data_IF_037529175546
#
_entry.id   IF_037529175546
#
_cell.length_a   1.000
_cell.length_b   1.000
_cell.length_c   1.000
_cell.angle_alpha   90.00
_cell.angle_beta   90.00
_cell.angle_gamma   90.00
#
_symmetry.space_group_name_H-M   'P 1'
#
loop_
_entity.id
_entity.type
_entity.pdbx_description
1 polymer ?
#
# COMPACT_ATOMS: atom_id res chain seq x y z
N UNK A 1 44.84 -43.80 24.13
CA UNK A 1 44.23 -43.26 22.74
C UNK A 1 43.42 -42.55 23.78
N UNK A 2 43.00 -41.11 23.25
CA UNK A 2 41.99 -40.09 23.92
C UNK A 2 41.13 -39.75 22.99
N UNK A 3 39.94 -40.35 23.14
CA UNK A 3 38.88 -40.14 22.42
C UNK A 3 38.14 -39.10 22.63
N UNK A 4 39.02 -37.66 22.61
CA UNK A 4 38.41 -36.45 22.85
C UNK A 4 38.70 -36.19 21.56
N UNK A 5 39.32 -35.92 21.03
CA UNK A 5 39.25 -35.64 19.14
C UNK A 5 37.96 -35.42 18.23
N UNK A 6 37.46 -36.27 18.14
CA UNK A 6 36.17 -36.51 17.54
C UNK A 6 34.93 -35.96 18.05
N UNK A 7 34.13 -35.95 19.22
CA UNK A 7 33.67 -35.25 20.13
C UNK A 7 33.72 -33.70 19.65
N UNK A 8 35.03 -32.99 19.69
CA UNK A 8 35.17 -31.73 20.04
C UNK A 8 34.96 -31.33 18.05
N UNK A 9 35.60 -32.23 17.43
CA UNK A 9 34.86 -31.90 15.71
C UNK A 9 33.77 -31.90 15.37
N UNK A 10 32.94 -32.84 16.05
CA UNK A 10 31.39 -32.81 15.64
C UNK A 10 30.60 -31.57 16.17
N UNK A 11 31.18 -31.39 17.55
CA UNK A 11 30.45 -29.96 17.92
C UNK A 11 31.00 -28.66 17.72
N UNK A 12 32.14 -28.46 16.73
CA UNK A 12 32.24 -27.62 16.09
C UNK A 12 31.61 -27.58 14.53
N UNK A 13 31.47 -28.50 14.33
CA UNK A 13 30.21 -28.79 12.63
C UNK A 13 29.23 -28.11 13.08
N UNK A 14 28.30 -28.71 14.11
CA UNK A 14 27.38 -28.21 14.46
C UNK A 14 26.69 -26.60 14.48
N UNK A 15 27.77 -26.06 15.40
CA UNK A 15 27.95 -24.62 15.74
C UNK A 15 27.96 -23.94 14.24
N UNK A 16 28.11 -24.17 13.14
CA UNK A 16 28.39 -23.61 11.54
C UNK A 16 27.51 -24.12 10.90
N UNK A 17 26.50 -24.82 11.89
CA UNK A 17 25.06 -25.15 10.26
C UNK A 17 24.47 -23.69 10.09
N UNK A 18 23.85 -23.44 9.38
CA UNK A 18 23.44 -22.20 8.99
C UNK A 18 22.14 -22.28 8.02
N UNK A 19 20.94 -21.98 8.61
CA UNK A 19 19.89 -22.13 7.20
C UNK A 19 19.41 -20.55 7.32
N UNK A 20 19.23 -20.02 5.89
CA UNK A 20 18.43 -18.91 5.48
C UNK A 20 17.78 -19.04 4.37
N UNK A 21 16.42 -18.19 4.88
CA UNK A 21 15.41 -17.87 3.56
C UNK A 21 15.40 -16.09 2.91
N UNK A 22 15.03 -16.50 2.31
CA UNK A 22 14.78 -15.09 1.15
C UNK A 22 13.28 -14.98 0.72
N UNK A 23 12.78 -14.34 -0.05
CA UNK A 23 11.65 -13.79 -0.68
C UNK A 23 11.66 -14.66 -1.77
N UNK A 24 10.87 -15.31 -2.43
CA UNK A 24 10.60 -15.71 -3.57
C UNK A 24 10.43 -15.23 -4.72
N UNK A 25 9.87 -13.53 -4.79
CA UNK A 25 9.26 -12.82 -5.60
C UNK A 25 10.21 -11.55 -4.66
N UNK A 26 10.51 -10.26 -5.87
CA UNK A 26 11.10 -9.09 -5.66
C UNK A 26 9.50 -8.45 -4.83
N UNK A 27 9.45 -7.96 -4.23
CA UNK A 27 8.37 -7.07 -3.40
C UNK A 27 8.53 -5.61 -3.72
N UNK A 28 7.97 -4.75 -4.79
CA UNK A 28 8.33 -3.49 -5.53
C UNK A 28 8.20 -2.86 -4.14
N UNK A 29 9.05 -1.52 -3.62
CA UNK A 29 8.85 -0.62 -2.66
C UNK A 29 7.73 0.68 -3.28
N UNK A 30 7.12 0.51 -2.98
CA UNK A 30 5.45 1.54 -3.47
C UNK A 30 6.01 2.74 -2.99
N UNK A 31 6.03 3.55 -3.91
CA UNK A 31 6.02 5.14 -3.82
C UNK A 31 4.57 5.62 -3.68
N UNK A 32 4.25 6.00 -2.52
CA UNK A 32 2.57 6.46 -1.91
C UNK A 32 2.67 7.83 -2.48
N UNK A 33 1.45 7.89 -3.36
CA UNK A 33 0.61 9.27 -3.60
C UNK A 33 1.21 9.96 -2.90
N UNK A 34 1.08 11.70 -2.68
CA UNK A 34 0.52 12.90 -1.77
C UNK A 34 -1.02 12.39 -1.73
N UNK A 35 -1.48 12.47 -0.78
CA UNK A 35 -3.17 12.78 0.03
C UNK A 35 -4.37 13.29 -0.89
N UNK A 36 -3.39 14.40 -1.54
CA UNK A 36 -4.18 15.53 -2.68
C UNK A 36 -3.42 15.21 -4.23
N UNK A 37 -3.81 14.55 -5.40
CA UNK A 37 -3.21 14.79 -6.23
C UNK A 37 -3.97 15.24 -7.53
N UNK A 38 -3.19 16.27 -7.94
CA UNK A 38 -3.46 17.59 -8.80
C UNK A 38 -3.25 16.51 -10.27
N UNK A 39 -3.91 16.05 -10.44
CA UNK A 39 -3.90 15.28 -12.20
C UNK A 39 -4.01 16.31 -13.08
N UNK A 40 -4.60 17.18 -13.57
CA UNK A 40 -4.46 18.46 -14.15
C UNK A 40 -4.66 19.64 -13.53
N UNK A 41 -4.28 21.15 -14.21
CA UNK A 41 -4.41 22.28 -13.25
C UNK A 41 -5.50 22.71 -13.48
N UNK A 42 -6.35 21.72 -12.92
CA UNK A 42 -8.34 22.56 -12.53
C UNK A 42 -8.49 22.23 -11.19
N UNK A 43 -9.30 23.71 -10.63
CA UNK A 43 -9.63 24.21 -9.30
C UNK A 43 -10.60 23.44 -8.18
N UNK A 44 -10.27 21.86 -8.58
CA UNK A 44 -11.54 21.49 -8.34
C UNK A 44 -12.54 20.80 -8.93
N UNK A 45 -12.36 20.92 -10.24
CA UNK A 45 -13.78 20.52 -10.86
C UNK A 45 -13.61 19.04 -10.94
N UNK A 46 -14.48 18.40 -10.35
CA UNK A 46 -15.16 16.80 -10.76
C UNK A 46 -15.12 16.81 -11.88
N UNK A 47 -14.05 16.10 -12.50
CA UNK A 47 -14.25 15.44 -14.05
C UNK A 47 -15.27 14.49 -14.33
N UNK A 48 -16.59 15.13 -15.04
CA UNK A 48 -17.53 14.07 -15.06
C UNK A 48 -18.86 13.13 -13.92
N UNK A 49 -20.12 13.58 -14.79
CA UNK A 49 -20.56 15.19 -13.61
C UNK A 49 -20.67 15.11 -12.16
N UNK A 50 -20.36 15.75 -11.47
CA UNK A 50 -20.53 15.92 -9.98
C UNK A 50 -20.79 17.34 -9.68
N UNK A 51 -20.88 17.97 -8.73
CA UNK A 51 -20.10 19.31 -8.54
C UNK A 51 -19.19 19.60 -8.38
N UNK A 52 -18.76 20.69 -7.85
CA UNK A 52 -17.39 21.09 -7.22
C UNK A 52 -17.80 22.23 -6.25
N UNK A 53 -17.31 21.61 -5.00
CA UNK A 53 -16.92 23.10 -3.61
C UNK A 53 -16.37 23.82 -4.16
N UNK A 54 -14.98 24.26 -5.19
CA UNK A 54 -14.44 25.03 -5.46
C UNK A 54 -13.52 25.10 -4.08
N UNK A 55 -13.07 24.68 -3.68
CA UNK A 55 -11.80 24.04 -2.57
C UNK A 55 -10.55 22.89 -2.81
N UNK A 56 -9.45 22.84 -2.68
CA UNK A 56 -8.94 21.94 -2.16
C UNK A 56 -8.29 21.81 -0.63
N UNK A 57 -8.67 20.52 -0.47
CA UNK A 57 -8.45 19.70 0.97
C UNK A 57 -7.05 19.37 0.90
N UNK A 58 -6.43 19.00 1.91
CA UNK A 58 -5.16 18.27 2.66
C UNK A 58 -5.56 17.69 3.94
N UNK A 59 -4.64 17.18 4.52
CA UNK A 59 -4.40 16.32 5.63
C UNK A 59 -4.33 17.49 6.57
N UNK A 60 -4.99 17.54 7.68
CA UNK A 60 -4.49 18.77 8.76
C UNK A 60 -3.49 18.32 10.00
N UNK A 61 -1.86 18.85 9.03
CA UNK A 61 -0.61 18.25 9.63
C UNK A 61 -0.53 19.34 10.62
N UNK A 62 0.33 19.00 11.76
CA UNK A 62 0.78 20.09 12.53
C UNK A 62 1.25 20.57 11.68
N UNK A 63 2.31 22.23 12.35
CA UNK A 63 3.03 22.92 12.02
C UNK A 63 4.18 22.81 11.94
N UNK A 64 4.63 21.94 13.46
CA UNK A 64 6.13 21.37 13.82
C UNK A 64 6.72 20.61 12.86
N UNK A 65 8.61 21.37 13.32
CA UNK A 65 9.13 21.17 12.54
C UNK A 65 10.24 20.27 12.66
N UNK A 66 9.86 19.53 14.05
CA UNK A 66 10.39 18.29 14.55
C UNK A 66 9.00 17.12 15.01
N UNK A 67 8.22 17.29 15.22
CA UNK A 67 7.21 15.99 15.34
C UNK A 67 5.51 16.41 14.56
N UNK A 68 5.84 16.28 13.28
CA UNK A 68 4.45 16.23 12.88
C UNK A 68 3.25 15.00 13.16
N UNK A 69 2.37 15.93 13.26
CA UNK A 69 1.35 15.00 14.33
C UNK A 69 -0.04 15.71 12.93
N UNK A 70 -0.74 14.20 12.72
CA UNK A 70 -2.29 14.43 11.89
C UNK A 70 -2.95 15.05 13.13
N UNK A 71 -3.55 16.04 12.70
CA UNK A 71 -4.92 16.97 13.74
C UNK A 71 -6.04 16.72 13.10
N UNK A 72 -7.07 16.46 13.97
CA UNK A 72 -8.76 16.55 13.47
C UNK A 72 -9.19 17.37 12.20
N UNK A 73 -9.85 17.29 11.23
CA UNK A 73 -10.43 17.61 10.19
C UNK A 73 -9.46 17.88 9.03
N UNK A 74 -9.68 18.30 8.05
CA UNK A 74 -9.35 18.72 6.11
C UNK A 74 -8.84 19.66 6.59
N UNK A 75 -7.48 20.12 6.29
CA UNK A 75 -7.31 21.62 6.46
C UNK A 75 -7.43 22.51 4.56
N UNK A 76 -7.85 23.63 5.03
CA UNK A 76 -8.48 24.01 3.45
C UNK A 76 -7.01 24.60 2.77
N UNK A 77 -6.46 24.13 1.71
CA UNK A 77 -5.12 24.62 1.10
C UNK A 77 -5.28 25.81 0.09
N UNK A 78 -6.24 25.55 -0.73
CA UNK A 78 -6.71 26.48 -1.71
C UNK A 78 -8.29 27.07 -1.91
N UNK A 79 -8.74 28.48 -2.41
CA UNK A 79 -10.20 28.11 -2.45
C UNK A 79 -10.37 28.61 -3.76
N UNK A 80 -11.29 28.16 -4.79
CA UNK A 80 -11.26 29.36 -5.79
C UNK A 80 -12.21 30.35 -5.72
N UNK A 81 -11.44 31.47 -6.38
CA UNK A 81 -12.43 32.60 -6.12
C UNK A 81 -13.48 32.78 -7.29
N UNK A 82 -14.63 33.67 -6.23
CA UNK A 82 -16.31 33.10 -7.02
C UNK A 82 -16.63 32.08 -6.50
N UNK A 83 -15.98 30.89 -6.30
CA UNK A 83 -16.74 29.46 -5.79
C UNK A 83 -17.41 29.05 -4.97
N UNK A 84 -18.17 27.78 -4.92
CA UNK A 84 -19.10 27.95 -3.59
C UNK A 84 -18.10 28.38 -2.11
N UNK A 85 -17.40 27.79 -2.34
CA UNK A 85 -16.39 27.51 -0.95
C UNK A 85 -15.98 29.11 -0.58
N UNK A 86 -15.74 30.09 -1.29
CA UNK A 86 -15.41 31.51 -1.07
C UNK A 86 -16.95 32.25 -0.66
N UNK A 87 -18.17 31.50 -1.19
CA UNK A 87 -19.37 32.19 -1.55
C UNK A 87 -19.41 31.74 0.14
N UNK A 88 -19.79 30.96 0.80
CA UNK A 88 -19.98 30.51 1.45
C UNK A 88 -18.89 31.00 3.08
N UNK A 89 -17.83 31.37 2.42
CA UNK A 89 -17.08 31.85 3.50
C UNK A 89 -15.97 31.80 4.35
N UNK A 90 -15.68 30.25 3.49
CA UNK A 90 -14.33 29.68 3.38
C UNK A 90 -13.00 30.04 3.27
N UNK A 91 -11.93 30.09 3.39
CA UNK A 91 -11.12 30.55 3.25
C UNK A 91 -9.56 29.46 3.31
N UNK A 92 -8.46 29.87 2.59
CA UNK A 92 -7.39 29.31 2.99
C UNK A 92 -6.62 29.10 4.57
N UNK A 93 -6.12 28.08 4.88
CA UNK A 93 -5.67 28.16 6.42
C UNK A 93 -7.22 27.62 7.50
N UNK A 94 -7.92 27.97 7.25
CA UNK A 94 -9.45 26.95 7.63
C UNK A 94 -9.30 25.18 7.93
N UNK A 95 -9.75 24.71 8.83
CA UNK A 95 -9.39 23.61 9.36
C UNK A 95 -11.47 23.23 8.31
N UNK A 96 -12.13 21.97 7.90
CA UNK A 96 -13.30 21.76 8.06
C UNK A 96 -13.60 20.20 8.95
N UNK A 97 -14.22 20.52 9.90
CA UNK A 97 -14.58 19.03 10.87
C UNK A 97 -15.42 18.72 10.84
N UNK A 98 -16.06 19.07 10.28
CA UNK A 98 -17.55 18.11 9.42
C UNK A 98 -18.09 18.47 8.36
N UNK A 99 -18.56 17.81 7.82
CA UNK A 99 -19.73 17.79 6.32
C UNK A 99 -20.98 16.97 7.00
N UNK A 100 -22.21 17.87 6.83
CA UNK A 100 -22.97 17.84 7.30
C UNK A 100 -23.55 16.48 8.69
N UNK A 101 -22.75 17.10 9.53
CA UNK A 101 -22.30 16.07 10.89
C UNK A 101 -21.35 15.11 10.78
N UNK A 102 -20.79 14.55 9.55
CA UNK A 102 -19.62 13.57 9.30
C UNK A 102 -18.78 13.97 9.56
N UNK A 103 -17.97 13.82 10.72
CA UNK A 103 -16.10 14.07 11.46
C UNK A 103 -15.59 13.29 9.93
N UNK A 104 -14.20 14.03 8.88
CA UNK A 104 -13.44 13.49 8.38
C UNK A 104 -12.05 13.75 8.65
N UNK A 105 -10.70 13.41 8.98
CA UNK A 105 -9.66 13.78 8.40
C UNK A 105 -9.07 13.61 7.13
N UNK A 106 -9.64 13.46 5.92
CA UNK A 106 -8.99 13.24 4.83
C UNK A 106 -9.81 13.59 3.83
N UNK A 107 -9.11 14.60 2.95
CA UNK A 107 -9.54 15.17 1.67
C UNK A 107 -10.05 14.93 0.72
N UNK A 108 -9.88 13.41 0.71
CA UNK A 108 -10.64 12.64 -0.47
C UNK A 108 -11.84 12.19 -0.17
N UNK A 109 -12.95 12.68 0.88
CA UNK A 109 -13.89 12.41 1.33
C UNK A 109 -14.97 13.59 0.68
N UNK A 110 -14.39 15.09 0.40
CA UNK A 110 -14.37 16.24 -0.40
C UNK A 110 -14.64 15.93 -2.22
N UNK A 111 -13.62 15.13 -2.33
CA UNK A 111 -13.65 14.47 -4.07
C UNK A 111 -14.77 13.58 -4.26
N UNK A 112 -14.79 12.18 -3.18
CA UNK A 112 -15.98 11.66 -3.29
C UNK A 112 -17.55 12.33 -3.04
N UNK A 113 -17.73 13.05 -2.11
CA UNK A 113 -18.79 13.97 -1.99
C UNK A 113 -19.24 14.47 -3.13
N UNK A 114 -17.89 15.56 -3.71
CA UNK A 114 -18.32 16.01 -5.22
C UNK A 114 -18.65 14.83 -6.51
N UNK A 115 -18.25 13.76 -6.14
CA UNK A 115 -18.79 12.59 -7.22
C UNK A 115 -20.00 12.04 -7.09
N UNK A 116 -20.36 12.01 -6.25
CA UNK A 116 -22.19 11.15 -6.13
C UNK A 116 -23.08 12.28 -5.59
N UNK A 117 -22.86 13.48 -5.91
CA UNK A 117 -23.43 14.85 -5.93
C UNK A 117 -23.79 15.07 -7.38
N UNK A 118 -24.63 14.90 -7.94
CA UNK A 118 -25.80 15.14 -9.45
C UNK A 118 -26.51 16.02 -9.64
N UNK A 119 -26.78 17.25 -8.61
CA UNK A 119 -28.03 18.07 -8.37
C UNK A 119 -27.28 19.19 -7.38
N UNK A 120 -27.79 20.24 -7.78
CA UNK A 120 -27.71 21.15 -6.67
C UNK A 120 -28.21 20.86 -4.93
N UNK A 121 -27.62 21.28 -4.43
CA UNK A 121 -27.33 20.80 -2.98
C UNK A 121 -26.63 21.67 -2.12
N UNK A 122 -27.09 21.78 -1.22
CA UNK A 122 -26.28 22.74 0.13
C UNK A 122 -25.59 21.46 0.99
N UNK A 123 -24.64 22.05 1.42
CA UNK A 123 -23.97 21.06 2.51
C UNK A 123 -23.67 21.89 3.94
N UNK A 124 -23.89 22.06 4.61
CA UNK A 124 -23.65 21.92 6.04
C UNK A 124 -21.81 21.90 6.49
N UNK A 125 -20.98 22.43 6.15
CA UNK A 125 -19.71 22.71 6.97
C UNK A 125 -19.48 23.22 7.98
N UNK A 126 -18.67 22.01 9.14
CA UNK A 126 -18.26 23.10 10.31
C UNK A 126 -16.83 23.41 10.15
N UNK A 127 -16.48 24.38 10.39
CA UNK A 127 -15.15 25.26 9.61
C UNK A 127 -15.04 25.78 10.98
N UNK A 128 -13.30 25.28 11.25
CA UNK A 128 -12.57 26.15 12.58
C UNK A 128 -11.95 27.30 11.82
N UNK A 129 -11.48 28.52 12.09
CA UNK A 129 -10.70 29.32 11.74
C UNK A 129 -9.82 30.16 12.98
N UNK A 130 -8.62 29.41 13.28
CA UNK A 130 -7.81 29.87 14.32
C UNK A 130 -8.65 29.36 15.69
N UNK A 131 -9.24 30.02 16.21
CA UNK A 131 -10.16 29.67 17.58
C UNK A 131 -11.61 29.57 17.26
N UNK A 132 -12.41 29.64 16.08
CA UNK A 132 -13.47 30.15 15.76
C UNK A 132 -13.76 29.07 15.32
N UNK A 133 -15.12 28.56 15.76
CA UNK A 133 -16.09 27.53 15.17
C UNK A 133 -17.12 28.37 14.30
N UNK A 134 -17.27 27.72 13.18
CA UNK A 134 -18.76 28.29 12.79
C UNK A 134 -19.26 27.43 11.44
N UNK A 135 -20.38 27.21 11.07
CA UNK A 135 -21.18 26.84 10.21
C UNK A 135 -21.10 27.76 8.84
N UNK A 136 -20.42 27.01 7.83
CA UNK A 136 -20.40 27.50 6.27
C UNK A 136 -21.49 26.52 5.64
N UNK A 137 -22.52 27.13 5.33
CA UNK A 137 -23.59 26.97 3.73
C UNK A 137 -23.21 26.83 2.59
N UNK A 138 -22.46 25.45 1.78
CA UNK A 138 -21.92 25.68 0.43
C UNK A 138 -23.42 25.24 -0.21
N UNK A 139 -23.26 25.71 -1.07
CA UNK A 139 -24.44 25.77 -2.14
C UNK A 139 -23.43 25.54 -3.32
N UNK A 140 -23.81 24.10 -3.83
CA UNK A 140 -23.25 23.46 -5.19
C UNK A 140 -24.25 23.52 -6.26
N UNK A 141 -23.88 23.05 -7.34
CA UNK A 141 -24.21 23.14 -8.40
C UNK A 141 -23.78 22.36 -9.03
N UNK A 142 -24.10 21.38 -10.32
CA UNK A 142 -23.74 20.36 -10.96
C UNK A 142 -22.87 21.21 -12.22
N UNK A 143 -21.71 20.63 -12.11
CA UNK A 143 -20.65 21.37 -13.56
C UNK A 143 -20.95 20.75 -14.38
N UNK A 144 -21.77 21.48 -15.16
CA UNK A 144 -22.38 21.67 -17.14
C UNK A 144 -20.93 21.22 -17.82
N UNK A 145 -19.64 21.25 -17.75
CA UNK A 145 -17.98 21.51 -18.11
C UNK A 145 -17.78 20.98 -18.84
N UNK A 146 -17.71 20.32 -20.41
CA UNK A 146 -17.49 19.80 -21.03
C UNK A 146 -15.96 20.07 -21.33
N UNK A 147 -15.02 19.18 -20.41
CA UNK A 147 -13.41 18.98 -20.21
C UNK A 147 -13.16 17.73 -19.61
N UNK A 148 -12.72 16.83 -20.43
CA UNK A 148 -12.36 15.29 -20.22
C UNK A 148 -10.85 15.47 -19.71
N UNK A 149 -10.50 16.38 -18.44
CA UNK A 149 -9.25 16.27 -17.59
C UNK A 149 -8.91 14.61 -16.69
N UNK A 150 -7.61 14.52 -16.88
CA UNK A 150 -8.07 13.33 -16.32
C UNK A 150 -8.37 12.79 -15.17
N UNK A 151 -9.43 11.80 -14.65
CA UNK A 151 -10.27 11.25 -13.56
C UNK A 151 -8.93 10.34 -12.80
N UNK A 152 -9.50 10.65 -11.47
CA UNK A 152 -8.99 9.32 -10.29
C UNK A 152 -9.96 8.44 -10.75
N UNK A 153 -9.38 7.17 -11.24
CA UNK A 153 -10.05 5.82 -11.16
C UNK A 153 -10.56 5.37 -9.66
N UNK A 154 -9.19 5.03 -9.06
CA UNK A 154 -9.00 4.47 -7.77
C UNK A 154 -7.36 4.75 -7.63
N UNK A 155 -7.16 4.24 -6.19
CA UNK A 155 -5.83 3.93 -5.58
C UNK A 155 -5.42 2.70 -5.62
N UNK A 156 -4.18 2.68 -6.00
CA UNK A 156 -3.87 1.00 -5.98
C UNK A 156 -2.64 0.92 -4.74
N UNK A 157 -3.18 -0.63 -4.17
CA UNK A 157 -2.63 -1.13 -3.28
C UNK A 157 -1.46 -2.76 -4.24
N UNK A 158 -0.63 -2.32 -4.97
CA UNK A 158 -0.51 -3.72 -6.07
C UNK A 158 0.26 -5.01 -4.95
N UNK A 159 0.62 -4.44 -3.74
CA UNK A 159 1.84 -5.26 -2.91
C UNK A 159 0.82 -6.16 -1.96
N UNK A 160 -0.17 -5.65 -0.85
CA UNK A 160 -0.81 -6.27 0.53
C UNK A 160 -2.05 -6.92 0.25
N UNK A 161 -2.83 -6.33 -0.13
CA UNK A 161 -4.45 -7.06 -0.55
C UNK A 161 -4.51 -6.75 -1.84
N UNK A 162 -3.49 -6.28 -3.12
CA UNK A 162 -3.69 -6.33 -4.31
C UNK A 162 -4.84 -5.87 -4.83
N UNK A 163 -5.46 -4.69 -4.55
CA UNK A 163 -6.49 -4.22 -5.28
C UNK A 163 -6.41 -2.87 -5.77
N UNK A 164 -7.31 -2.25 -6.31
CA UNK A 164 -7.60 -0.74 -6.24
C UNK A 164 -8.55 -0.27 -5.77
N UNK A 165 -8.87 0.50 -4.83
CA UNK A 165 -9.71 1.29 -4.13
C UNK A 165 -10.47 2.67 -4.71
N UNK A 166 -11.58 2.76 -3.90
CA UNK A 166 -12.38 4.28 -4.06
C UNK A 166 -13.02 4.98 -2.93
N UNK A 167 -12.45 5.81 -2.38
CA UNK A 167 -13.16 6.51 -1.25
C UNK A 167 -14.76 6.44 -1.51
N UNK A 168 -15.61 5.84 -0.57
CA UNK A 168 -17.21 5.80 -0.75
C UNK A 168 -17.85 6.29 0.83
N UNK A 169 -18.41 7.01 0.70
CA UNK A 169 -19.41 7.54 1.63
C UNK A 169 -20.80 6.88 1.59
N UNK A 170 -21.04 6.15 3.01
CA UNK A 170 -22.11 5.39 2.84
C UNK A 170 -22.98 6.00 4.36
N UNK A 171 -24.37 5.39 4.67
CA UNK A 171 -25.01 5.55 5.83
C UNK A 171 -24.71 4.13 6.77
N UNK A 172 -24.70 3.75 7.81
CA UNK A 172 -24.52 2.81 9.01
C UNK A 172 -26.53 2.91 9.22
N UNK A 173 -26.13 1.41 9.68
CA UNK A 173 -27.46 1.25 10.11
C UNK A 173 -28.14 2.34 11.01
N UNK A 174 -27.30 3.10 11.93
CA UNK A 174 -27.96 3.91 12.86
C UNK A 174 -28.07 5.40 12.09
N UNK A 175 -28.09 5.68 10.71
CA UNK A 175 -27.96 6.69 9.52
C UNK A 175 -26.62 7.54 10.16
N UNK A 176 -25.72 7.46 10.76
CA UNK A 176 -24.74 7.81 10.41
C UNK A 176 -23.84 7.87 9.14
N UNK A 177 -23.46 8.85 8.40
CA UNK A 177 -22.67 8.65 7.67
C UNK A 177 -21.01 8.38 8.21
N UNK A 178 -20.68 7.20 7.70
CA UNK A 178 -19.16 6.97 7.38
C UNK A 178 -18.70 6.64 6.00
N UNK A 179 -17.43 7.10 6.37
CA UNK A 179 -16.67 6.82 4.96
C UNK A 179 -15.87 5.58 5.23
N UNK A 180 -15.30 4.77 3.82
CA UNK A 180 -14.30 3.63 3.90
C UNK A 180 -14.37 3.95 2.46
N UNK A 181 -12.89 2.45 1.97
CA UNK A 181 -12.53 1.96 0.60
C UNK A 181 -13.41 0.96 0.11
N UNK A 182 -13.73 1.56 -0.94
CA UNK A 182 -15.01 0.39 -2.04
C UNK A 182 -13.42 -0.05 -2.49
N UNK A 183 -13.80 -1.07 -2.58
CA UNK A 183 -13.05 -2.41 -3.91
C UNK A 183 -13.33 -1.80 -5.22
N UNK A 184 -13.04 -1.30 -6.01
CA UNK A 184 -13.20 -1.03 -7.35
C UNK A 184 -12.52 -2.25 -8.47
N UNK A 185 -11.54 -2.85 -7.95
CA UNK A 185 -10.58 -3.71 -8.57
C UNK A 185 -9.58 -4.75 -7.83
N UNK A 186 -9.83 -5.94 -8.50
CA UNK A 186 -8.98 -6.93 -8.06
C UNK A 186 -7.92 -7.57 -9.24
N UNK A 187 -6.89 -7.15 -8.46
CA UNK A 187 -5.54 -7.69 -9.35
C UNK A 187 -5.05 -9.20 -9.04
N UNK A 188 -4.23 -9.55 -10.11
CA UNK A 188 -4.28 -11.27 -9.65
C UNK A 188 -3.40 -11.80 -8.53
N UNK A 189 -3.80 -12.53 -7.85
CA UNK A 189 -3.35 -13.13 -6.73
C UNK A 189 -3.86 -12.39 -5.56
N UNK A 190 -5.02 -11.66 -5.71
CA UNK A 190 -5.33 -10.58 -4.46
C UNK A 190 -6.07 -11.63 -3.72
N UNK A 191 -5.64 -11.34 -1.92
CA UNK A 191 -6.03 -12.18 -1.03
C UNK A 191 -7.66 -11.88 -0.74
N UNK A 192 -7.95 -10.78 -1.05
CA UNK A 192 -9.80 -10.23 -1.20
C UNK A 192 -10.31 -11.44 -1.33
N UNK A 193 -9.73 -11.54 -2.78
CA UNK A 193 -10.84 -12.73 -3.50
C UNK A 193 -11.16 -14.09 -2.88
N UNK A 194 -9.85 -14.53 -2.29
CA UNK A 194 -9.79 -16.08 -1.44
C UNK A 194 -11.02 -15.68 -0.03
N UNK A 195 -10.76 -14.51 0.81
CA UNK A 195 -11.49 -14.26 1.53
C UNK A 195 -12.94 -13.77 0.96
N UNK A 196 -13.12 -13.98 -0.03
CA UNK A 196 -14.63 -13.92 -0.45
C UNK A 196 -15.08 -12.04 -0.23
N UNK A 197 -14.27 -11.37 -0.64
CA UNK A 197 -14.16 -10.09 -0.52
C UNK A 197 -14.48 -9.65 -2.05
N UNK A 198 -15.41 -9.12 -2.52
CA UNK A 198 -15.64 -8.84 -4.22
C UNK A 198 -15.42 -7.13 -4.53
N UNK A 199 -15.60 -7.06 -5.68
CA UNK A 199 -16.00 -5.69 -5.97
C UNK A 199 -17.07 -5.14 -5.34
N UNK A 200 -17.44 -3.73 -5.29
CA UNK A 200 -17.99 -3.12 -4.41
C UNK A 200 -18.06 -3.16 -2.86
N UNK A 201 -17.59 -3.87 -2.60
CA UNK A 201 -17.23 -4.35 -0.82
C UNK A 201 -16.92 -3.16 -0.61
N UNK A 202 -16.76 -2.66 0.73
CA UNK A 202 -16.26 -1.36 1.25
C UNK A 202 -15.37 -1.90 2.71
N UNK A 203 -14.16 -1.53 2.58
CA UNK A 203 -13.60 -1.41 3.82
C UNK A 203 -13.82 -0.41 4.80
N UNK A 204 -14.35 -0.83 6.16
CA UNK A 204 -14.11 0.60 6.76
C UNK A 204 -13.59 0.56 8.10
N UNK A 205 -12.34 -0.78 8.47
CA UNK A 205 -11.49 -0.81 9.27
C UNK A 205 -10.60 -1.95 8.83
N UNK A 206 -8.79 -1.73 9.58
CA UNK A 206 -8.06 -3.10 9.19
C UNK A 206 -7.65 -3.01 10.44
N UNK A 207 -7.95 -4.21 11.37
CA UNK A 207 -8.29 -3.82 12.93
C UNK A 207 -8.38 -3.37 13.25
N UNK A 208 -8.22 -2.93 14.33
CA UNK A 208 -8.78 -1.63 14.84
C UNK A 208 -8.16 0.04 14.52
N UNK A 209 -8.12 -0.46 13.34
CA UNK A 209 -7.78 1.21 12.78
C UNK A 209 -9.05 1.53 11.36
N UNK A 210 -9.76 2.43 12.23
CA UNK A 210 -10.77 3.12 11.27
C UNK A 210 -10.37 3.54 9.99
N UNK A 211 -11.07 3.64 8.32
CA UNK A 211 -10.44 3.77 7.39
C UNK A 211 -11.30 5.11 6.73
N UNK A 212 -10.90 6.04 6.92
CA UNK A 212 -11.67 6.68 5.73
C UNK A 212 -11.78 7.25 4.85
N UNK A 213 -10.93 6.74 3.91
CA UNK A 213 -10.57 7.04 2.51
C UNK A 213 -9.67 6.02 1.86
N UNK A 214 -9.59 5.39 0.26
CA UNK A 214 -8.98 4.90 -0.01
C UNK A 214 -7.19 4.70 0.02
N UNK A 215 -6.56 6.27 -0.12
CA UNK A 215 -5.31 6.21 0.14
C UNK A 215 -5.18 5.77 1.87
N UNK A 216 -6.13 6.68 2.71
CA UNK A 216 -5.55 5.91 4.09
C UNK A 216 -5.61 4.91 4.43
N UNK A 217 -6.40 3.62 3.28
CA UNK A 217 -6.42 2.06 3.42
C UNK A 217 -5.22 1.46 2.99
N UNK A 218 -4.48 2.36 1.62
CA UNK A 218 -3.25 2.07 1.16
C UNK A 218 -2.08 2.81 2.11
N UNK A 219 -2.32 3.76 2.70
CA UNK A 219 -1.39 4.05 3.80
C UNK A 219 -1.05 3.56 4.64
N UNK A 220 -1.91 2.62 5.60
CA UNK A 220 -2.32 2.10 6.74
C UNK A 220 -1.76 0.57 6.59
N UNK A 221 -2.13 0.18 5.55
CA UNK A 221 -1.26 -1.44 4.89
C UNK A 221 -0.26 -1.10 4.46
N UNK A 222 0.70 -0.38 4.22
CA UNK A 222 1.81 0.25 3.65
C UNK A 222 2.71 0.34 4.79
N UNK A 223 1.91 1.21 5.89
CA UNK A 223 3.08 1.60 6.31
C UNK A 223 2.89 0.95 8.07
N UNK A 224 1.90 0.08 8.32
CA UNK A 224 1.86 -0.82 9.70
C UNK A 224 1.81 -2.38 9.38
N UNK A 225 2.00 -2.88 8.22
CA UNK A 225 2.10 -4.20 7.89
C UNK A 225 2.98 -4.92 6.79
N UNK A 226 2.91 -5.61 7.02
CA UNK A 226 3.96 -6.63 6.19
C UNK A 226 3.54 -7.69 5.24
N UNK A 227 3.72 -8.41 3.97
CA UNK A 227 3.60 -9.32 3.33
C UNK A 227 3.62 -10.42 4.11
N UNK A 228 2.17 -11.34 4.05
CA UNK A 228 2.06 -12.08 5.05
C UNK A 228 1.35 -11.92 6.19
N UNK A 229 1.53 -10.80 6.79
CA UNK A 229 0.63 -10.79 7.68
C UNK A 229 -0.99 -11.17 7.66
N UNK A 230 -1.49 -11.11 9.08
CA UNK A 230 -2.87 -11.58 8.90
C UNK A 230 -3.41 -10.64 9.48
N UNK A 231 -4.99 -9.76 9.17
CA UNK A 231 -5.17 -8.94 9.74
C UNK A 231 -6.89 -8.91 9.59
N UNK A 232 -7.73 -8.68 10.49
CA UNK A 232 -9.05 -8.93 10.12
C UNK A 232 -9.74 -7.31 9.81
N UNK A 233 -10.18 -7.62 8.31
CA UNK A 233 -10.78 -6.16 7.82
C UNK A 233 -12.30 -6.35 8.35
N UNK A 234 -13.04 -4.71 8.40
CA UNK A 234 -14.42 -4.83 8.97
C UNK A 234 -14.89 -4.14 6.99
N UNK A 235 -15.47 -5.48 7.16
CA UNK A 235 -16.42 -4.57 5.29
C UNK A 235 -17.61 -4.79 5.39
N UNK A 236 -18.06 -3.61 4.68
CA UNK A 236 -19.86 -3.70 4.84
C UNK A 236 -19.91 -3.77 2.95
N UNK A 237 -20.88 -4.98 3.03
CA UNK A 237 -21.57 -5.32 1.28
C UNK A 237 -22.95 -4.77 1.71
N UNK A 238 -23.25 -3.75 1.56
CA UNK A 238 -25.05 -3.25 1.59
C UNK A 238 -24.90 -3.01 2.72
N UNK A 239 -26.31 -3.27 3.72
CA UNK A 239 -26.82 -3.14 5.12
C UNK A 239 -25.74 -4.38 5.97
N UNK A 240 -24.94 -5.30 5.67
CA UNK A 240 -23.89 -6.02 6.82
C UNK A 240 -22.97 -5.48 6.64
N UNK A 241 -22.70 -5.59 7.82
CA UNK A 241 -21.24 -5.43 8.37
C UNK A 241 -20.40 -6.79 8.86
N UNK A 242 -19.39 -7.39 8.66
CA UNK A 242 -18.93 -8.17 9.00
C UNK A 242 -17.48 -8.04 8.94
N UNK A 243 -16.64 -8.71 10.07
CA UNK A 243 -15.41 -9.05 10.12
C UNK A 243 -14.81 -10.56 9.11
N UNK A 244 -13.64 -9.79 8.69
CA UNK A 244 -13.40 -10.74 7.47
C UNK A 244 -11.65 -11.20 7.53
N UNK A 245 -11.01 -12.34 8.28
CA UNK A 245 -9.66 -12.55 8.31
C UNK A 245 -9.28 -12.62 6.76
N UNK A 246 -7.90 -12.12 6.83
CA UNK A 246 -7.08 -12.29 5.61
C UNK A 246 -6.30 -12.05 5.57
N UNK A 247 -5.25 -13.21 5.15
CA UNK A 247 -3.91 -13.16 5.17
C UNK A 247 -3.62 -12.47 3.80
N UNK A 248 -2.51 -11.40 4.24
CA UNK A 248 -2.00 -10.17 2.91
C UNK A 248 -0.81 -11.51 2.09
N UNK A 249 -1.09 -10.72 1.18
CA UNK A 249 -0.24 -11.13 -0.21
C UNK A 249 1.40 -11.66 -0.09
N UNK A 250 1.94 -12.90 0.29
CA UNK A 250 3.62 -13.12 0.38
C UNK A 250 3.81 -13.43 -0.72
N UNK A 251 5.35 -13.27 -1.08
CA UNK A 251 5.86 -13.68 -2.08
C UNK A 251 6.08 -14.81 -2.00
N UNK A 252 6.53 -15.76 -1.26
CA UNK A 252 6.59 -17.40 -0.73
C UNK A 252 8.61 -16.98 -0.24
N UNK A 253 9.00 -17.71 0.25
CA UNK A 253 10.30 -18.03 0.81
C UNK A 253 11.28 -18.99 -0.01
N UNK A 254 12.18 -18.43 -0.65
CA UNK A 254 13.88 -19.45 -1.19
C UNK A 254 14.48 -19.64 0.00
N UNK A 255 14.98 -20.88 -0.59
CA UNK A 255 16.29 -21.29 0.58
C UNK A 255 17.47 -20.29 0.05
N UNK A 256 17.74 -19.07 1.14
CA UNK A 256 19.01 -18.43 0.16
C UNK A 256 20.18 -18.95 0.54
N UNK A 257 20.11 -19.58 1.92
CA UNK A 257 21.81 -20.59 2.74
C UNK A 257 21.06 -21.58 2.98
N UNK A 258 22.25 -22.65 2.65
CA UNK A 258 21.99 -23.62 3.85
C UNK A 258 23.67 -24.27 3.62
N UNK A 259 23.95 -24.04 4.77
CA UNK A 259 25.84 -24.62 4.86
C UNK A 259 25.58 -25.66 5.96
N UNK A 260 26.74 -26.52 5.92
CA UNK A 260 27.15 -27.22 7.23
C UNK A 260 28.73 -27.55 6.74
N UNK A 261 29.84 -26.71 7.27
CA UNK A 261 30.86 -26.96 7.65
C UNK A 261 31.37 -27.67 8.13
N UNK A 262 32.55 -28.80 7.27
CA UNK A 262 33.23 -28.55 6.04
C UNK A 262 32.67 -29.43 4.87
N UNK A 263 31.15 -30.15 5.14
CA UNK A 263 30.76 -31.26 4.53
C UNK A 263 29.99 -30.38 3.23
N UNK A 264 29.27 -29.15 3.15
CA UNK A 264 28.52 -28.39 1.86
C UNK A 264 28.32 -27.00 2.42
N UNK A 265 28.22 -26.43 1.18
CA UNK A 265 27.51 -24.98 1.70
C UNK A 265 26.85 -24.62 -0.13
N UNK A 266 25.36 -24.46 -0.25
CA UNK A 266 24.87 -23.92 -1.01
C UNK A 266 24.38 -22.19 -0.44
N UNK A 267 24.18 -21.77 -1.58
CA UNK A 267 23.64 -20.37 -1.36
C UNK A 267 22.70 -20.00 -2.96
N UNK A 268 21.54 -19.38 -2.78
CA UNK A 268 21.26 -18.64 -3.81
C UNK A 268 20.26 -17.86 -3.59
N UNK A 269 20.64 -16.76 -4.72
CA UNK A 269 20.12 -15.16 -4.78
C UNK A 269 18.98 -15.19 -6.26
N UNK A 270 18.04 -13.99 -5.49
CA UNK A 270 17.33 -13.78 -6.48
C UNK A 270 18.00 -12.62 -7.79
N UNK A 271 18.90 -11.67 -7.31
CA UNK A 271 19.12 -11.19 -8.37
C UNK A 271 20.97 -10.09 -8.28
N UNK A 272 22.23 -10.79 -9.05
CA UNK A 272 21.26 -11.55 -9.93
C UNK A 272 20.81 -13.17 -9.70
N UNK A 273 20.37 -13.49 -10.64
CA UNK A 273 19.58 -15.23 -10.20
C UNK A 273 20.33 -16.04 -10.03
N UNK A 274 21.27 -16.33 -9.37
CA UNK A 274 22.83 -17.15 -8.88
C UNK A 274 22.28 -17.98 -7.82
N UNK A 275 22.71 -19.29 -8.48
CA UNK A 275 22.95 -20.48 -6.64
C UNK A 275 23.83 -21.54 -7.00
N UNK A 276 24.46 -21.27 -5.88
CA UNK A 276 25.85 -21.78 -5.86
C UNK A 276 25.81 -23.02 -4.68
N UNK A 277 26.14 -24.66 -5.00
CA UNK A 277 26.41 -25.64 -3.92
C UNK A 277 27.89 -25.76 -4.59
N UNK A 278 28.61 -26.15 -3.18
CA UNK A 278 29.99 -26.15 -2.70
C UNK A 278 29.69 -27.34 -1.91
N UNK A 279 30.49 -28.71 -2.30
CA UNK A 279 30.70 -29.97 -1.43
C UNK A 279 32.09 -30.02 -0.95
N UNK A 280 32.18 -30.90 -0.18
CA UNK A 280 33.82 -30.74 0.57
C UNK A 280 34.01 -29.22 1.01
N UNK A 281 33.70 -28.17 1.01
CA UNK A 281 33.91 -26.80 1.58
C UNK A 281 34.96 -26.58 2.73
N UNK A 282 36.54 -26.75 1.97
CA UNK A 282 37.67 -26.85 3.05
C UNK A 282 37.87 -25.24 2.56
N UNK A 283 39.20 -24.68 3.15
CA UNK A 283 39.91 -23.31 3.44
C UNK A 283 40.20 -23.55 2.35
N UNK A 284 40.76 -23.81 2.01
CA UNK A 284 41.68 -23.79 0.47
C UNK A 284 40.48 -24.04 -0.80
N UNK A 285 39.93 -25.34 -0.80
CA UNK A 285 39.32 -25.41 -2.13
C UNK A 285 38.33 -26.60 -1.30
N UNK A 286 36.92 -26.28 -2.44
CA UNK A 286 36.05 -27.32 -2.34
C UNK A 286 36.66 -29.12 -3.40
N UNK A 287 36.14 -30.02 -3.12
CA UNK A 287 35.89 -31.01 -3.71
C UNK A 287 35.01 -31.19 -4.69
N UNK A 288 34.03 -30.30 -4.83
CA UNK A 288 33.35 -30.28 -5.43
C UNK A 288 32.15 -28.53 -5.55
N UNK A 289 32.16 -27.88 -6.87
CA UNK A 289 31.80 -26.95 -6.46
C UNK A 289 30.70 -26.66 -8.29
N UNK A 290 29.33 -26.53 -7.75
CA UNK A 290 28.24 -26.00 -9.03
C UNK A 290 27.96 -25.29 -8.93
N UNK A 291 27.82 -24.24 -9.59
CA UNK A 291 27.32 -22.48 -9.77
C UNK A 291 26.35 -22.37 -11.10
N UNK A 292 24.95 -21.96 -11.17
CA UNK A 292 24.62 -20.84 -12.14
C UNK A 292 24.31 -19.62 -11.85
N UNK A 293 24.39 -18.98 -13.12
CA UNK A 293 23.62 -17.43 -13.18
C UNK A 293 23.24 -18.07 -14.46
N UNK A 294 21.26 -17.61 -14.19
CA UNK A 294 20.67 -17.28 -15.31
C UNK A 294 20.33 -18.25 -15.73
N UNK A 295 20.84 -18.56 -17.30
CA UNK A 295 21.06 -20.22 -18.25
C UNK A 295 22.36 -20.47 -17.51
N UNK A 296 23.32 -20.21 -17.62
CA UNK A 296 24.70 -20.48 -17.37
C UNK A 296 24.42 -21.35 -16.32
N UNK A 297 25.61 -22.28 -16.51
CA UNK A 297 26.02 -23.29 -15.82
C UNK A 297 27.42 -23.73 -15.59
N UNK A 298 28.05 -24.05 -14.37
CA UNK A 298 29.13 -24.34 -14.27
C UNK A 298 29.78 -25.61 -12.76
N UNK A 299 30.15 -26.03 -13.37
CA UNK A 299 31.02 -27.47 -12.55
C UNK A 299 32.12 -27.09 -12.40
N UNK A 300 33.25 -27.99 -11.75
CA UNK A 300 34.39 -27.25 -11.09
C UNK A 300 34.52 -29.01 -10.04
N UNK A 301 35.40 -29.94 -10.04
CA UNK A 301 35.81 -30.95 -9.25
C UNK A 301 37.95 -30.22 -8.93
N UNK A 302 37.32 -30.80 -7.53
CA UNK A 302 38.90 -30.06 -6.80
C UNK A 302 39.41 -28.51 -7.35
N UNK A 303 39.03 -27.97 -7.78
CA UNK A 303 39.98 -27.00 -8.41
C UNK A 303 40.22 -26.68 -9.94
N UNK A 304 40.77 -27.82 -10.24
CA UNK A 304 41.64 -28.56 -11.29
C UNK A 304 40.47 -28.41 -12.78
N UNK A 305 39.71 -29.21 -12.22
CA UNK A 305 38.91 -29.38 -13.66
C UNK A 305 37.26 -28.95 -13.76
N UNK A 306 37.44 -27.73 -14.66
CA UNK A 306 36.25 -26.33 -15.28
C UNK A 306 35.36 -26.88 -16.22
N UNK A 307 34.11 -27.07 -16.27
CA UNK A 307 33.22 -27.63 -17.55
C UNK A 307 31.79 -26.34 -17.18
N UNK A 308 31.60 -25.45 -18.21
CA UNK A 308 30.70 -24.79 -18.61
C UNK A 308 29.91 -24.75 -19.38
N UNK A 309 28.32 -24.90 -19.58
CA UNK A 309 27.20 -25.17 -20.57
C UNK A 309 26.36 -23.64 -20.39
N UNK A 310 26.13 -23.35 -21.46
CA UNK A 310 24.99 -21.81 -22.14
C UNK A 310 25.81 -20.98 -21.78
N UNK A 311 27.06 -20.54 -22.62
CA UNK A 311 27.87 -19.34 -22.47
C UNK A 311 26.91 -19.00 -24.19
N UNK A 312 25.95 -18.53 -24.11
CA UNK A 312 25.65 -16.84 -25.49
C UNK A 312 24.77 -17.68 -25.90
N UNK A 313 23.60 -17.04 -25.48
CA UNK A 313 22.53 -16.07 -26.39
C UNK A 313 22.60 -14.72 -26.40
N UNK A 314 23.65 -13.88 -26.52
CA UNK A 314 22.67 -12.02 -26.54
C UNK A 314 22.03 -12.24 -27.58
N UNK A 315 20.30 -12.57 -27.09
CA UNK A 315 19.31 -11.97 -27.85
C UNK A 315 19.45 -10.19 -27.68
N UNK A 316 19.99 -9.57 -28.75
CA UNK A 316 20.09 -8.07 -29.10
C UNK A 316 18.13 -8.00 -29.23
N UNK A 317 17.46 -8.16 -28.46
CA UNK A 317 16.28 -7.20 -28.79
C UNK A 317 15.92 -5.66 -27.42
#
# INVERSE_FOLDING_TARGET
>A
MRPGSGLLLLCLAVLSACVSYEPRQRVPTLALSPDTVVLATNTGAAAVPGVSFGLTGAINESDSLTNISILPGIRVRAVAPGGPAERAGIRAGDVILSIDGTESNHPDVLDALALQTHEAQRFEFEVRRNTTVFMAAVEVTPVTAQQAGPVELYRADPVLLRAGFSTELLQDPAGNRISGARVVRLFDDSPLATASIGINAIILAVDDNTIESAQGLVTTLTQRYQPGDNVTLTVSQGTNIRYQRVDLWHPGRKLSRLSLWPLFRYESTLSPDQTRLSVGDLILFSLFSYQRNGAEREYNVLGLFRSASDYGELIEE
#
